data_IF_156863411069
#
_entry.id   IF_156863411069
#
_cell.length_a   1.000
_cell.length_b   1.000
_cell.length_c   1.000
_cell.angle_alpha   90.00
_cell.angle_beta   90.00
_cell.angle_gamma   90.00
#
_symmetry.space_group_name_H-M   'P 1'
#
loop_
_entity.id
_entity.type
_entity.pdbx_description
1 polymer ?
#
# COMPACT_ATOMS: atom_id res chain seq x y z
N UNK A 1 -1.53 0.39 -28.31
CA UNK A 1 -2.41 0.28 -27.09
C UNK A 1 -1.70 0.44 -26.01
N UNK A 2 -0.04 0.90 -25.72
CA UNK A 2 0.12 0.41 -24.26
C UNK A 2 -0.03 2.67 -23.91
N UNK A 3 -1.09 3.25 -24.11
CA UNK A 3 -1.37 4.44 -23.94
C UNK A 3 -2.68 4.58 -22.58
N UNK A 4 -3.30 3.55 -22.33
CA UNK A 4 -4.53 3.06 -22.03
C UNK A 4 -3.91 2.48 -20.14
N UNK A 5 -2.78 1.76 -20.63
CA UNK A 5 -2.29 1.22 -19.12
C UNK A 5 -1.40 2.47 -18.08
N UNK A 6 -1.19 3.49 -19.07
CA UNK A 6 -0.09 4.85 -18.69
C UNK A 6 -1.10 5.56 -17.60
N UNK A 7 -2.34 5.85 -18.23
CA UNK A 7 -3.45 6.54 -17.73
C UNK A 7 -4.25 5.77 -16.35
N UNK A 8 -4.56 5.02 -16.19
CA UNK A 8 -5.05 3.83 -15.22
C UNK A 8 -3.83 3.82 -13.99
N UNK A 9 -2.72 3.54 -14.16
CA UNK A 9 -1.32 3.57 -13.68
C UNK A 9 -1.28 4.85 -12.21
N UNK A 10 -1.50 5.80 -13.40
CA UNK A 10 -1.65 7.39 -12.87
C UNK A 10 -2.49 7.64 -11.98
N UNK A 11 -4.02 7.46 -12.35
CA UNK A 11 -5.39 7.14 -11.54
C UNK A 11 -5.30 6.28 -10.38
N UNK A 12 -4.27 5.05 -10.43
CA UNK A 12 -3.92 4.59 -9.18
C UNK A 12 -3.28 4.81 -8.29
N UNK A 13 -1.90 5.14 -8.75
CA UNK A 13 -1.03 6.50 -7.73
C UNK A 13 -2.02 7.30 -6.98
N UNK A 14 -2.26 8.28 -7.80
CA UNK A 14 -3.35 9.41 -6.98
C UNK A 14 -3.98 8.87 -5.75
N UNK A 15 -4.79 7.68 -6.28
CA UNK A 15 -5.61 7.12 -5.39
C UNK A 15 -5.01 6.71 -4.18
N UNK A 16 -4.08 6.25 -3.78
CA UNK A 16 -2.95 5.62 -3.03
C UNK A 16 -2.59 7.28 -2.20
N UNK A 17 -1.60 7.80 -3.01
CA UNK A 17 -1.75 8.98 -2.17
C UNK A 17 -2.58 9.68 -1.61
N UNK A 18 -3.83 9.51 -2.14
CA UNK A 18 -5.34 10.37 -0.98
C UNK A 18 -5.54 9.46 0.11
N UNK A 19 -5.06 8.36 -0.21
CA UNK A 19 -5.69 7.50 1.04
C UNK A 19 -4.40 7.64 2.20
N UNK A 20 -3.17 7.28 1.82
CA UNK A 20 -2.24 7.99 2.53
C UNK A 20 -2.47 9.32 3.17
N UNK A 21 -2.69 10.00 2.64
CA UNK A 21 -2.91 11.57 3.16
C UNK A 21 -4.52 11.67 3.93
N UNK A 22 -5.34 10.77 3.45
CA UNK A 22 -6.36 10.44 4.74
C UNK A 22 -5.67 10.02 6.00
N UNK A 23 -4.90 8.54 5.80
CA UNK A 23 -4.16 7.94 7.02
C UNK A 23 -3.55 8.40 8.04
N UNK A 24 -2.66 9.34 7.64
CA UNK A 24 -1.75 10.14 8.15
C UNK A 24 -2.60 11.34 9.08
N UNK A 25 -3.60 11.93 8.60
CA UNK A 25 -4.65 13.03 9.03
C UNK A 25 -5.17 12.18 10.59
N UNK A 26 -5.44 10.81 10.06
CA UNK A 26 -6.07 10.03 11.23
C UNK A 26 -5.17 9.21 11.92
N UNK A 27 -3.44 9.67 11.98
CA UNK A 27 -2.85 9.14 12.93
C UNK A 27 -2.48 10.23 14.08
N UNK A 28 -2.68 11.39 14.08
CA UNK A 28 -3.09 12.11 15.11
C UNK A 28 -4.08 11.87 16.14
N UNK A 29 -5.21 11.35 15.79
CA UNK A 29 -6.30 11.38 16.70
C UNK A 29 -6.07 9.37 16.95
N UNK A 30 -6.06 8.91 17.90
CA UNK A 30 -6.26 7.75 18.44
C UNK A 30 -5.15 6.81 18.14
N UNK A 31 -4.41 6.23 19.08
CA UNK A 31 -4.09 4.74 19.58
C UNK A 31 -3.89 3.83 18.34
N UNK A 32 -3.33 4.14 17.67
CA UNK A 32 -3.18 2.89 16.35
C UNK A 32 -2.29 1.55 17.06
N UNK A 33 -3.09 0.55 17.06
CA UNK A 33 -2.20 -1.10 17.48
C UNK A 33 -0.72 -0.90 16.41
N UNK A 34 0.13 -1.58 17.49
CA UNK A 34 1.27 -2.02 17.07
C UNK A 34 1.24 -2.58 15.38
N UNK A 35 0.60 -3.16 14.68
CA UNK A 35 0.10 -4.08 13.55
C UNK A 35 -0.34 -3.00 12.75
N UNK A 36 -1.15 -2.12 13.02
CA UNK A 36 -1.51 -0.73 12.13
C UNK A 36 -0.16 -0.38 11.90
N UNK A 37 0.53 0.42 13.11
CA UNK A 37 1.40 1.14 12.58
C UNK A 37 2.40 0.22 11.89
N UNK A 38 2.87 -1.09 11.80
CA UNK A 38 3.78 -1.73 11.28
C UNK A 38 3.15 -1.69 10.01
N UNK A 39 1.47 -1.97 9.49
CA UNK A 39 0.98 -1.58 8.37
C UNK A 39 1.35 -0.65 7.10
N UNK A 40 1.59 0.71 8.20
CA UNK A 40 1.69 2.09 7.99
C UNK A 40 2.89 2.03 6.67
N UNK A 41 4.01 1.77 8.36
CA UNK A 41 5.06 1.74 7.88
C UNK A 41 5.67 0.79 6.38
N UNK A 42 5.29 -0.26 6.19
CA UNK A 42 5.48 -0.88 5.00
C UNK A 42 5.20 -0.48 4.07
N UNK A 43 3.81 0.24 3.96
CA UNK A 43 3.24 0.94 2.66
C UNK A 43 4.05 2.37 2.64
N UNK A 44 4.49 2.66 3.49
CA UNK A 44 5.19 4.39 3.15
C UNK A 44 6.87 3.54 2.16
N UNK A 45 7.31 2.48 3.02
CA UNK A 45 8.26 2.15 2.16
C UNK A 45 7.79 1.34 1.21
N UNK A 46 6.65 0.74 0.21
CA UNK A 46 6.70 0.28 -0.65
C UNK A 46 6.31 1.63 -1.47
N UNK A 47 5.42 2.95 -1.61
CA UNK A 47 5.53 3.79 -1.95
C UNK A 47 6.97 4.36 -2.40
N UNK A 48 8.09 4.10 -1.66
CA UNK A 48 9.16 4.51 -2.33
C UNK A 48 9.48 3.67 -3.20
N UNK A 49 9.19 2.47 -3.10
CA UNK A 49 9.85 1.82 -4.23
C UNK A 49 8.94 2.11 -6.02
N UNK A 50 7.79 2.65 -5.80
CA UNK A 50 7.38 2.78 -6.89
C UNK A 50 7.94 3.18 -8.10
N UNK A 51 8.77 4.89 -8.28
CA UNK A 51 9.71 5.18 -8.88
C UNK A 51 11.03 4.08 -9.47
N UNK A 52 11.06 2.97 -8.99
CA UNK A 52 12.25 2.14 -8.95
C UNK A 52 11.76 0.57 -9.74
N UNK A 53 10.64 0.54 -9.13
CA UNK A 53 10.28 -1.01 -9.84
C UNK A 53 9.30 -1.72 -11.41
N UNK A 54 9.22 -2.26 -11.67
CA UNK A 54 8.70 -2.58 -13.45
C UNK A 54 6.67 -1.83 -12.77
N UNK A 55 6.23 -1.86 -13.58
CA UNK A 55 4.92 -1.45 -14.18
C UNK A 55 3.82 -2.59 -13.34
N UNK A 56 4.52 -3.89 -13.60
CA UNK A 56 3.86 -5.02 -13.13
C UNK A 56 3.62 -5.05 -11.76
N UNK A 57 5.01 -5.11 -11.12
CA UNK A 57 5.27 -4.74 -9.94
C UNK A 57 4.65 -3.71 -9.03
N UNK A 58 4.58 -2.59 -9.26
CA UNK A 58 3.78 -1.50 -8.89
C UNK A 58 1.80 -1.60 -8.69
N UNK A 59 1.28 -2.66 -10.20
CA UNK A 59 0.02 -3.01 -9.99
C UNK A 59 -0.04 -4.19 -8.54
N UNK A 60 0.64 -4.68 -8.57
CA UNK A 60 0.59 -5.69 -7.35
C UNK A 60 0.77 -5.32 -6.22
N UNK A 61 1.51 -4.16 -6.42
CA UNK A 61 2.20 -3.48 -4.65
C UNK A 61 0.92 -2.31 -4.39
N UNK A 62 -0.19 -1.91 -5.37
CA UNK A 62 -0.72 -1.26 -5.28
C UNK A 62 -2.58 -1.92 -4.63
N UNK A 63 -2.61 -2.86 -5.13
CA UNK A 63 -3.60 -3.92 -4.64
C UNK A 63 -3.50 -4.06 -3.44
N UNK A 64 -2.06 -4.64 -3.23
CA UNK A 64 -2.35 -4.80 -1.52
C UNK A 64 -2.17 -3.88 -0.68
N UNK A 65 -1.93 -2.73 -1.20
CA UNK A 65 -1.90 -1.68 0.21
C UNK A 65 -3.31 -0.97 -0.45
N UNK A 66 -4.05 -1.15 -1.28
CA UNK A 66 -5.98 -0.91 -1.13
C UNK A 66 -6.08 -2.22 0.40
N UNK A 67 -5.78 -3.34 -0.19
CA UNK A 67 -6.20 -4.78 0.14
C UNK A 67 -5.62 -4.37 2.17
N UNK A 68 -4.88 -3.69 2.15
CA UNK A 68 -4.30 -3.16 3.83
C UNK A 68 -5.14 -2.14 4.46
N UNK A 69 -5.43 -1.23 3.63
CA UNK A 69 -6.18 -0.15 3.96
C UNK A 69 -7.86 -0.25 4.34
N UNK A 70 -8.29 -0.75 3.19
CA UNK A 70 -9.78 -1.68 3.52
C UNK A 70 -10.30 -2.35 4.50
N UNK A 71 -8.96 -3.25 4.83
CA UNK A 71 -8.76 -4.39 6.21
C UNK A 71 -8.72 -3.63 7.63
N UNK A 72 -7.72 -2.48 7.47
CA UNK A 72 -7.69 -1.46 8.48
C UNK A 72 -8.99 -0.78 8.80
N UNK A 73 -9.68 -0.01 7.78
CA UNK A 73 -11.51 0.25 7.89
C UNK A 73 -12.39 -0.97 8.04
N UNK A 74 -12.23 -2.22 8.12
CA UNK A 74 -13.05 -2.81 8.15
C UNK A 74 -13.00 -3.81 9.40
N UNK A 75 -11.49 -3.25 10.47
CA UNK A 75 -11.23 -4.15 11.25
C UNK A 75 -10.47 -5.47 11.52
N UNK A 76 -10.67 -5.85 10.11
CA UNK A 76 -10.50 -7.38 9.97
C UNK A 76 -8.67 -7.85 9.59
N UNK A 77 -8.53 -8.30 10.96
CA UNK A 77 -6.73 -8.07 11.15
C UNK A 77 -6.15 -8.92 10.38
N UNK A 78 -6.91 -9.91 10.20
CA UNK A 78 -6.29 -11.81 9.59
C UNK A 78 -6.63 -11.06 8.15
N UNK A 79 -6.75 -10.54 8.17
CA UNK A 79 -6.90 -10.02 6.19
C UNK A 79 -5.83 -8.76 6.26
N UNK A 80 -5.34 -8.06 7.33
CA UNK A 80 -4.49 -6.86 7.09
C UNK A 80 -3.28 -7.54 7.33
N UNK A 81 -2.86 -8.64 7.80
CA UNK A 81 -2.04 -9.45 8.21
C UNK A 81 -1.23 -10.25 7.11
N UNK A 82 -2.38 -10.93 6.26
CA UNK A 82 -1.87 -11.60 5.31
C UNK A 82 -1.35 -10.98 4.18
N UNK A 83 -2.01 -9.61 4.02
CA UNK A 83 -1.83 -8.49 2.80
C UNK A 83 -0.36 -7.74 3.18
N UNK A 84 -0.21 -7.46 4.29
CA UNK A 84 1.06 -7.11 4.89
C UNK A 84 2.28 -8.21 4.86
N UNK A 85 2.41 -9.46 5.09
CA UNK A 85 3.07 -10.24 5.04
C UNK A 85 3.25 -10.40 3.39
N UNK A 86 2.16 -10.60 2.70
CA UNK A 86 2.69 -10.51 1.21
C UNK A 86 3.29 -9.31 0.77
N UNK A 87 3.10 -7.91 1.07
CA UNK A 87 3.60 -7.00 0.32
C UNK A 87 5.19 -7.54 1.34
N UNK A 88 5.80 -7.58 2.22
CA UNK A 88 6.64 -7.92 2.60
C UNK A 88 7.50 -8.63 2.17
N UNK A 89 7.27 -9.82 1.61
CA UNK A 89 7.78 -10.69 1.04
C UNK A 89 7.87 -10.16 -0.65
N UNK A 90 7.24 -9.61 -1.45
CA UNK A 90 7.03 -8.47 -2.19
C UNK A 90 8.69 -7.53 -2.43
N UNK A 91 8.87 -6.69 -1.20
CA UNK A 91 9.70 -5.46 -0.71
C UNK A 91 11.01 -6.74 -0.95
N UNK A 92 11.00 -7.46 0.01
CA UNK A 92 12.29 -8.32 0.08
C UNK A 92 12.65 -8.66 -1.30
N UNK A 93 12.22 -8.94 -1.62
CA UNK A 93 12.23 -9.61 -3.50
C UNK A 93 12.89 -8.63 -4.39
N UNK A 94 11.98 -7.34 -4.35
CA UNK A 94 12.28 -6.51 -5.03
C UNK A 94 13.91 -5.51 -4.51
N UNK A 95 13.95 -5.87 -3.00
CA UNK A 95 15.28 -5.03 -2.41
C UNK A 95 16.53 -6.25 -2.54
N UNK A 96 16.58 -7.33 -3.14
CA UNK A 96 17.72 -8.04 -3.72
C UNK A 96 18.04 -8.10 -4.98
#
# INVERSE_FOLDING_TARGET
MARFEHDDLSTAQQRVGQLFGQMLAHSEEASASPEIAEARRLIAKAEAMFEKISTEDKEDMVDLIEDIHSAIEETANDRMQAAVAKLTDILYYLES
#
